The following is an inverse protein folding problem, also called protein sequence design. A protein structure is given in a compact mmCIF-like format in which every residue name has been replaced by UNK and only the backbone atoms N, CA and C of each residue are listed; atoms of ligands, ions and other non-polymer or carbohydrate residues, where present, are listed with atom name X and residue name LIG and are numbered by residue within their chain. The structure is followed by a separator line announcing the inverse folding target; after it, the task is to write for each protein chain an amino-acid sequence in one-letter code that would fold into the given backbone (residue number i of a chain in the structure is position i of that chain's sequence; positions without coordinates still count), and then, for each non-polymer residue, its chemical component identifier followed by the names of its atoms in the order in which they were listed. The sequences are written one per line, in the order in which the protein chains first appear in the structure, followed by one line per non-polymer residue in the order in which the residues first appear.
data_IF_673159520984
#
_entry.id   IF_673159520984
#
_cell.length_a   1.000
_cell.length_b   1.000
_cell.length_c   1.000
_cell.angle_alpha   90.00
_cell.angle_beta   90.00
_cell.angle_gamma   90.00
#
_symmetry.space_group_name_H-M   'P 1'
#
loop_
_entity.id
_entity.type
_entity.pdbx_description
1 polymer ?
#
# COMPACT_ATOMS: atom_id res chain seq x y z
N UNK A 1 -28.89 34.28 -78.67
CA UNK A 1 -27.83 34.55 -77.36
C UNK A 1 -28.71 33.43 -76.21
N UNK A 2 -27.57 32.80 -76.12
CA UNK A 2 -27.75 31.88 -75.29
C UNK A 2 -26.86 31.64 -73.64
N UNK A 3 -27.06 31.61 -72.61
CA UNK A 3 -26.09 31.82 -71.77
C UNK A 3 -26.65 30.94 -70.95
N UNK A 4 -25.25 29.85 -70.83
CA UNK A 4 -25.72 28.43 -69.64
C UNK A 4 -25.10 28.73 -68.67
N UNK A 5 -25.90 28.48 -67.52
CA UNK A 5 -25.98 28.29 -65.93
C UNK A 5 -25.02 26.97 -65.56
N UNK A 6 -23.41 26.96 -64.98
CA UNK A 6 -23.22 26.37 -64.61
C UNK A 6 -23.17 26.10 -63.31
N UNK A 7 -24.20 25.14 -62.43
CA UNK A 7 -24.03 24.85 -61.10
C UNK A 7 -23.71 23.85 -60.65
N UNK A 8 -22.46 24.66 -59.49
CA UNK A 8 -21.45 23.75 -59.18
C UNK A 8 -22.41 23.16 -57.63
N UNK A 9 -22.21 22.20 -57.08
CA UNK A 9 -22.68 21.03 -56.15
C UNK A 9 -21.15 20.92 -55.99
N UNK A 10 -21.27 21.86 -54.46
CA UNK A 10 -20.32 21.25 -53.01
C UNK A 10 -20.67 20.35 -52.53
N UNK A 11 -19.90 19.22 -52.35
CA UNK A 11 -20.25 18.47 -51.55
C UNK A 11 -19.15 18.61 -50.21
N UNK A 12 -20.30 18.96 -48.96
CA UNK A 12 -19.60 19.16 -48.20
C UNK A 12 -19.76 17.60 -47.43
N UNK A 13 -17.91 17.51 -47.17
CA UNK A 13 -17.93 15.99 -46.37
C UNK A 13 -17.60 16.30 -45.09
N UNK A 14 -18.52 15.83 -43.92
CA UNK A 14 -18.27 15.89 -42.63
C UNK A 14 -17.60 14.77 -42.39
N UNK A 15 -15.92 15.01 -42.36
CA UNK A 15 -15.55 13.33 -41.61
C UNK A 15 -16.12 13.79 -40.11
N UNK A 16 -16.27 13.28 -39.47
CA UNK A 16 -16.95 12.31 -38.26
C UNK A 16 -15.32 12.15 -37.83
N UNK A 17 -15.08 12.34 -37.13
CA UNK A 17 -13.74 12.21 -36.18
C UNK A 17 -14.32 11.63 -34.95
N UNK A 18 -14.56 10.82 -34.64
CA UNK A 18 -14.55 9.31 -33.76
C UNK A 18 -13.64 9.91 -32.77
N UNK A 19 -13.06 10.27 -31.91
CA UNK A 19 -12.21 10.41 -31.01
C UNK A 19 -12.52 9.35 -30.06
N UNK A 20 -11.67 8.15 -30.70
CA UNK A 20 -11.29 6.98 -29.53
C UNK A 20 -10.83 7.10 -28.65
N UNK A 21 -11.47 8.01 -27.32
CA UNK A 21 -11.27 7.50 -26.26
C UNK A 21 -10.65 5.96 -25.57
N UNK A 22 -9.51 6.03 -26.38
CA UNK A 22 -8.53 4.60 -25.73
C UNK A 22 -8.50 4.51 -24.04
N UNK A 23 -9.37 4.23 -23.42
CA UNK A 23 -9.17 3.99 -22.02
C UNK A 23 -8.00 3.14 -21.86
N UNK A 24 -6.59 3.92 -21.85
CA UNK A 24 -5.31 2.72 -21.69
C UNK A 24 -5.62 2.43 -20.11
N UNK A 25 -6.33 1.43 -19.93
CA UNK A 25 -6.16 0.68 -18.70
C UNK A 25 -4.63 0.50 -18.46
N UNK A 26 -3.81 1.36 -17.77
CA UNK A 26 -2.83 1.01 -16.92
C UNK A 26 -2.01 -0.34 -17.04
N UNK A 27 -1.83 -1.29 -18.00
CA UNK A 27 -1.34 -2.56 -17.16
C UNK A 27 0.17 -2.54 -16.57
N UNK A 28 0.01 -2.58 -15.22
CA UNK A 28 1.17 -1.95 -14.93
C UNK A 28 2.45 -2.49 -15.01
N UNK A 29 3.45 -1.96 -15.41
CA UNK A 29 4.63 -2.46 -15.63
C UNK A 29 4.86 -3.32 -14.67
N UNK A 30 5.63 -4.76 -15.07
CA UNK A 30 5.56 -5.52 -13.67
C UNK A 30 6.82 -5.04 -12.62
N UNK A 31 6.36 -4.85 -11.42
CA UNK A 31 7.09 -4.29 -10.62
C UNK A 31 8.45 -5.04 -10.48
N UNK A 32 9.81 -4.38 -10.73
CA UNK A 32 10.72 -5.18 -10.86
C UNK A 32 11.29 -5.97 -9.36
N UNK A 33 9.95 -5.43 -8.53
CA UNK A 33 10.20 -5.99 -6.95
C UNK A 33 9.24 -7.01 -7.05
N UNK A 34 9.69 -8.40 -7.21
CA UNK A 34 9.15 -9.76 -7.33
C UNK A 34 8.05 -9.64 -6.05
N UNK A 35 7.82 -9.26 -5.02
CA UNK A 35 6.30 -9.61 -4.44
C UNK A 35 5.36 -7.83 -3.59
N UNK A 36 6.42 -7.10 -4.67
CA UNK A 36 5.25 -6.02 -4.43
C UNK A 36 4.43 -5.47 -5.69
N UNK A 37 3.20 -5.58 -5.50
CA UNK A 37 2.68 -4.93 -6.37
C UNK A 37 1.99 -3.28 -6.59
N UNK A 38 2.10 -3.01 -7.93
CA UNK A 38 1.61 -1.46 -7.62
C UNK A 38 -0.18 -1.49 -7.97
N UNK A 39 -0.56 -0.25 -7.35
CA UNK A 39 -1.93 -0.01 -7.51
C UNK A 39 -1.75 1.46 -7.91
N UNK A 40 -2.86 1.55 -9.02
CA UNK A 40 -3.18 3.37 -9.03
C UNK A 40 -4.36 3.56 -8.29
N UNK A 41 -4.00 4.80 -7.45
CA UNK A 41 -5.40 5.42 -6.89
C UNK A 41 -5.41 6.65 -7.94
N UNK A 42 -7.05 6.75 -8.52
CA UNK A 42 -6.79 7.91 -9.55
C UNK A 42 -7.51 9.11 -8.90
N UNK A 43 -8.00 8.67 -7.22
CA UNK A 43 -8.44 10.19 -6.87
C UNK A 43 -7.48 10.84 -6.34
N UNK A 44 -6.14 9.79 -5.74
CA UNK A 44 -5.03 10.52 -4.77
C UNK A 44 -3.83 10.74 -6.21
N UNK A 45 -3.63 10.71 -7.50
CA UNK A 45 -3.15 10.37 -8.32
C UNK A 45 -1.70 9.32 -7.66
N UNK A 46 -2.16 8.56 -7.02
CA UNK A 46 -0.82 8.34 -6.50
C UNK A 46 -0.88 6.81 -7.24
N UNK A 47 0.90 6.17 -7.22
CA UNK A 47 1.02 4.63 -7.38
C UNK A 47 1.60 3.78 -6.18
N UNK A 48 0.30 3.47 -5.44
CA UNK A 48 0.99 2.96 -4.25
C UNK A 48 1.85 1.08 -4.66
N UNK A 49 2.91 1.15 -3.72
CA UNK A 49 3.93 0.01 -3.87
C UNK A 49 3.36 -0.93 -2.47
N UNK A 50 2.77 -2.00 -2.78
CA UNK A 50 2.16 -2.87 -1.57
C UNK A 50 2.46 -4.12 -1.55
N UNK A 51 2.75 -4.87 -0.62
CA UNK A 51 3.36 -6.01 -0.65
C UNK A 51 1.85 -7.32 -1.02
N UNK A 52 1.67 -8.11 -2.36
CA UNK A 52 1.47 -8.89 -2.73
C UNK A 52 0.59 -9.96 -1.61
N UNK A 53 1.23 -10.00 -0.64
CA UNK A 53 0.86 -10.64 0.73
C UNK A 53 -0.33 -10.02 1.70
N UNK A 54 -0.08 -8.23 1.46
CA UNK A 54 -1.31 -7.64 2.14
C UNK A 54 -2.39 -7.96 1.42
N UNK A 55 -3.40 -7.95 2.86
CA UNK A 55 -4.63 -8.70 2.53
C UNK A 55 -5.69 -7.76 1.44
N UNK A 56 -6.41 -7.63 0.19
CA UNK A 56 -7.50 -6.82 -0.37
C UNK A 56 -8.44 -7.07 0.38
N UNK A 57 -8.91 -8.15 1.09
CA UNK A 57 -9.94 -7.84 2.35
C UNK A 57 -9.68 -8.47 2.95
N UNK A 58 -9.66 -7.99 4.29
CA UNK A 58 -9.45 -7.96 5.75
C UNK A 58 -10.37 -9.35 6.26
N UNK A 59 -9.30 -10.47 6.12
CA UNK A 59 -9.94 -11.94 7.10
C UNK A 59 -8.87 -12.33 7.98
N UNK A 60 -7.90 -11.99 8.13
CA UNK A 60 -6.29 -11.90 9.60
C UNK A 60 -6.23 -11.00 9.74
N UNK A 61 -5.43 -11.10 10.91
CA UNK A 61 -4.24 -10.40 11.25
C UNK A 61 -3.28 -9.93 10.47
N UNK A 62 -3.03 -8.49 10.26
CA UNK A 62 -1.71 -8.24 9.27
C UNK A 62 -0.73 -7.27 9.65
N UNK A 63 0.45 -7.64 9.18
CA UNK A 63 1.80 -6.51 9.15
C UNK A 63 2.17 -6.14 8.18
N UNK A 64 2.32 -4.88 7.85
CA UNK A 64 3.33 -5.42 6.71
C UNK A 64 3.36 -3.50 6.42
N UNK A 65 4.91 -3.40 5.41
CA UNK A 65 4.64 -2.04 4.74
C UNK A 65 4.24 -1.51 2.94
N UNK A 66 4.22 0.13 3.45
CA UNK A 66 3.68 0.14 1.86
C UNK A 66 3.75 1.38 2.08
N UNK A 67 4.22 2.34 0.39
CA UNK A 67 4.34 3.64 0.31
C UNK A 67 3.60 4.06 -0.88
N UNK A 68 3.95 5.36 -1.14
CA UNK A 68 3.26 5.73 -2.38
C UNK A 68 4.08 6.13 -3.51
N UNK A 69 3.91 6.52 -4.60
CA UNK A 69 4.64 7.55 -5.84
C UNK A 69 3.55 8.45 -6.63
N UNK A 70 3.88 9.89 -6.40
CA UNK A 70 2.65 10.91 -7.09
C UNK A 70 3.51 11.04 -8.15
N UNK A 71 2.47 11.65 -8.56
CA UNK A 71 2.97 12.08 -10.27
C UNK A 71 4.22 12.40 -10.66
N UNK A 72 4.56 13.46 -9.80
CA UNK A 72 5.81 14.52 -9.96
C UNK A 72 7.01 13.03 -8.98
N UNK A 73 6.60 12.22 -9.54
CA UNK A 73 8.02 11.44 -9.34
C UNK A 73 8.00 11.35 -7.16
N UNK A 74 7.02 12.44 -6.45
CA UNK A 74 7.46 12.97 -4.67
C UNK A 74 7.37 11.01 -4.23
N UNK A 75 7.43 10.21 -3.14
CA UNK A 75 7.36 9.43 -2.43
C UNK A 75 6.63 10.36 -1.49
N UNK A 76 5.66 9.48 -0.94
CA UNK A 76 4.93 9.54 0.62
C UNK A 76 6.12 8.76 1.61
N UNK A 77 5.65 9.18 2.87
CA UNK A 77 6.86 8.39 3.78
C UNK A 77 6.60 6.82 3.58
N UNK A 78 7.32 6.26 4.10
CA UNK A 78 7.11 4.95 4.14
C UNK A 78 6.38 4.46 5.26
N UNK A 79 5.30 3.55 5.40
CA UNK A 79 4.13 3.43 5.93
C UNK A 79 3.83 2.19 6.94
N UNK A 80 3.85 1.40 7.55
CA UNK A 80 3.40 0.84 8.87
C UNK A 80 1.82 0.58 8.70
N UNK A 81 1.70 -0.59 8.30
CA UNK A 81 -0.07 -1.00 8.54
C UNK A 81 0.41 -2.16 9.52
N UNK A 82 -0.31 -2.16 10.64
CA UNK A 82 -1.16 -3.72 11.48
C UNK A 82 -2.35 -3.33 11.55
N UNK A 83 -3.03 -4.65 11.70
CA UNK A 83 -4.40 -4.86 11.70
C UNK A 83 -4.32 -6.23 12.56
N UNK A 84 -5.46 -6.04 13.52
CA UNK A 84 -6.03 -6.47 14.29
C UNK A 84 -7.44 -7.53 13.17
N UNK A 85 -7.44 -8.72 13.44
CA UNK A 85 -8.82 -9.48 13.14
C UNK A 85 -9.48 -10.12 13.86
N UNK A 86 -10.82 -9.98 14.23
CA UNK A 86 -11.43 -11.15 15.49
C UNK A 86 -12.64 -10.96 15.45
N UNK A 87 -12.86 -11.96 16.43
CA UNK A 87 -14.93 -11.95 16.76
C UNK A 87 -14.96 -10.51 17.50
N UNK A 88 -14.32 -10.09 17.97
CA UNK A 88 -14.37 -8.93 19.58
C UNK A 88 -13.43 -8.24 19.60
N UNK A 89 -14.05 -6.54 19.62
CA UNK A 89 -12.82 -5.26 19.57
C UNK A 89 -12.23 -5.67 21.03
N UNK A 90 -10.74 -5.87 20.30
CA UNK A 90 -9.85 -5.83 21.38
C UNK A 90 -9.52 -4.30 22.25
N UNK A 91 -9.80 -2.99 21.98
CA UNK A 91 -9.60 -1.67 22.17
C UNK A 91 -8.13 -1.74 21.95
N UNK A 92 -7.72 -1.76 20.83
CA UNK A 92 -6.35 -1.27 20.93
C UNK A 92 -5.56 -0.36 21.51
N UNK A 93 -4.12 -0.50 22.29
CA UNK A 93 -3.77 0.50 22.93
C UNK A 93 -2.28 0.07 22.41
N UNK A 94 -1.85 -0.68 21.86
CA UNK A 94 0.08 -0.54 21.66
C UNK A 94 -0.24 -1.65 20.84
N UNK A 95 0.96 -1.69 20.29
CA UNK A 95 1.58 -3.18 19.52
C UNK A 95 3.30 -3.00 19.81
N UNK A 96 3.98 -3.90 19.67
CA UNK A 96 5.02 -4.07 19.60
C UNK A 96 5.73 -5.13 18.95
N UNK A 97 6.90 -5.53 18.92
CA UNK A 97 7.18 -6.59 17.73
C UNK A 97 8.47 -7.51 18.54
N UNK A 98 8.70 -8.70 18.38
CA UNK A 98 9.69 -9.39 18.80
C UNK A 98 10.28 -10.43 17.77
N UNK A 99 11.83 -10.03 17.53
CA UNK A 99 12.74 -10.82 16.71
C UNK A 99 13.47 -11.90 17.52
N UNK A 100 13.53 -13.21 17.64
CA UNK A 100 13.68 -14.01 18.11
C UNK A 100 14.39 -13.73 19.90
N UNK A 101 12.89 -13.53 20.14
CA UNK A 101 12.16 -13.18 21.67
C UNK A 101 13.24 -12.09 22.33
N UNK A 102 13.98 -10.82 21.03
CA UNK A 102 14.18 -9.76 21.83
C UNK A 102 12.96 -8.74 21.04
N UNK A 103 12.33 -7.88 22.02
CA UNK A 103 11.56 -6.43 21.83
C UNK A 103 12.56 -5.55 20.82
N UNK A 104 11.70 -5.48 19.85
CA UNK A 104 12.17 -4.08 19.12
C UNK A 104 11.34 -3.36 18.87
N UNK A 105 10.28 -2.95 18.10
CA UNK A 105 9.71 -1.69 18.00
C UNK A 105 8.71 -1.90 18.65
N UNK A 106 8.19 -0.70 19.69
CA UNK A 106 7.59 -0.84 20.34
C UNK A 106 6.63 0.67 20.14
N UNK A 107 5.69 1.05 19.52
CA UNK A 107 4.99 1.91 18.60
C UNK A 107 3.69 1.76 19.54
N UNK A 108 3.96 3.61 20.60
CA UNK A 108 2.39 4.28 21.21
C UNK A 108 1.35 3.61 20.13
N UNK A 109 0.37 3.27 20.52
CA UNK A 109 -0.95 3.67 19.56
C UNK A 109 -1.41 4.28 19.30
N UNK A 110 -1.54 4.94 17.91
CA UNK A 110 -1.69 5.87 17.53
C UNK A 110 -3.54 5.87 17.42
N UNK A 111 -4.05 6.86 16.43
CA UNK A 111 -5.44 6.48 16.17
C UNK A 111 -5.68 5.12 15.55
N UNK A 112 -6.32 4.35 16.84
CA UNK A 112 -6.61 2.74 15.86
C UNK A 112 -7.82 2.80 15.29
N UNK A 113 -8.35 2.96 14.01
CA UNK A 113 -9.52 2.83 13.46
C UNK A 113 -10.34 1.44 13.75
N UNK A 114 -11.52 1.54 14.16
CA UNK A 114 -12.17 0.64 14.51
C UNK A 114 -13.60 0.28 13.04
N UNK A 115 -13.70 -1.18 12.69
CA UNK A 115 -14.90 -1.07 11.67
C UNK A 115 -15.11 -2.37 12.44
N UNK A 116 -16.55 -3.06 11.90
CA UNK A 116 -17.20 -3.67 12.36
C UNK A 116 -19.09 -4.09 11.73
N UNK A 117 -18.78 -4.84 10.82
CA UNK A 117 -19.94 -5.36 9.62
C UNK A 117 -20.35 -6.55 10.30
N UNK A 118 -19.42 -7.59 10.68
CA UNK A 118 -19.79 -9.47 10.82
C UNK A 118 -18.50 -9.53 11.79
N UNK A 119 -17.37 -8.92 11.42
CA UNK A 119 -16.45 -8.87 12.31
C UNK A 119 -15.49 -7.88 12.83
N UNK A 120 -14.62 -7.90 13.72
CA UNK A 120 -14.19 -6.36 14.59
C UNK A 120 -13.06 -6.96 13.81
N UNK A 121 -12.38 -5.51 13.08
CA UNK A 121 -10.84 -5.24 12.55
C UNK A 121 -10.89 -4.03 12.77
N UNK A 122 -9.36 -4.00 13.64
CA UNK A 122 -8.64 -2.61 14.18
C UNK A 122 -7.82 -2.44 13.88
N UNK A 123 -6.87 -1.43 13.22
CA UNK A 123 -6.09 -1.14 12.18
C UNK A 123 -5.30 0.48 12.91
N UNK A 124 -3.61 0.27 12.49
CA UNK A 124 -3.20 1.54 12.45
C UNK A 124 -2.27 1.62 11.33
N UNK A 125 -2.13 2.80 10.82
CA UNK A 125 -1.76 3.36 10.00
C UNK A 125 -0.86 4.43 10.16
N UNK A 126 0.95 4.41 10.51
CA UNK A 126 2.00 5.03 10.88
C UNK A 126 2.54 5.32 10.08
N UNK A 127 3.52 6.21 9.94
CA UNK A 127 4.80 6.69 9.37
C UNK A 127 5.77 6.31 9.98
N UNK A 128 6.92 5.16 8.82
CA UNK A 128 8.01 4.81 9.62
C UNK A 128 9.14 6.22 9.52
N UNK A 129 8.74 7.26 10.97
CA UNK A 129 9.97 8.43 11.02
C UNK A 129 11.77 8.30 11.25
N UNK A 130 12.15 7.26 11.49
CA UNK A 130 13.02 7.35 12.26
C UNK A 130 14.30 5.93 11.50
N UNK A 131 15.16 6.51 11.41
CA UNK A 131 16.10 5.27 10.88
C UNK A 131 16.58 4.00 11.86
N UNK A 132 16.16 3.94 13.05
CA UNK A 132 16.29 3.16 14.30
C UNK A 132 14.76 2.16 14.16
N UNK A 133 13.47 2.79 13.76
CA UNK A 133 12.14 2.09 13.56
C UNK A 133 12.86 1.29 12.14
N UNK A 134 13.18 2.20 11.04
CA UNK A 134 13.94 0.93 9.67
C UNK A 134 14.67 -0.35 9.80
N UNK A 135 15.50 0.21 10.86
CA UNK A 135 16.56 -0.90 11.27
C UNK A 135 15.73 -1.80 11.95
N UNK A 136 15.12 -1.66 13.06
CA UNK A 136 14.43 -2.64 14.06
C UNK A 136 13.44 -3.47 12.34
N UNK A 137 13.08 -3.24 11.71
CA UNK A 137 11.81 -3.55 10.61
C UNK A 137 12.81 -4.35 10.07
N UNK A 138 13.80 -4.12 9.68
CA UNK A 138 15.15 -5.12 8.75
C UNK A 138 15.22 -6.19 9.92
N UNK A 139 15.45 -6.03 11.07
CA UNK A 139 16.00 -7.03 11.97
C UNK A 139 14.33 -8.17 12.61
N UNK A 140 13.45 -7.44 12.35
CA UNK A 140 12.36 -8.01 12.44
C UNK A 140 11.49 -8.90 10.90
N UNK A 141 12.53 -8.26 9.81
CA UNK A 141 12.45 -9.10 8.52
C UNK A 141 13.24 -10.16 8.50
N UNK A 142 14.27 -10.08 9.27
CA UNK A 142 15.48 -11.66 9.04
C UNK A 142 15.24 -12.21 10.24
N UNK A 143 14.67 -12.40 11.10
CA UNK A 143 14.49 -12.84 12.46
C UNK A 143 13.82 -14.65 11.98
N UNK A 144 14.46 -15.66 12.58
CA UNK A 144 14.05 -16.96 12.46
C UNK A 144 12.49 -16.84 12.96
N UNK A 145 12.30 -16.35 14.15
CA UNK A 145 10.99 -16.20 14.87
C UNK A 145 10.50 -14.51 14.95
N UNK A 146 9.89 -14.45 14.04
CA UNK A 146 9.03 -12.62 14.07
C UNK A 146 8.17 -12.81 14.90
N UNK A 147 7.72 -12.15 15.84
CA UNK A 147 6.24 -12.22 16.45
C UNK A 147 5.27 -10.70 16.98
N UNK A 148 4.22 -10.36 16.25
CA UNK A 148 3.82 -8.88 16.53
C UNK A 148 2.82 -9.68 17.53
N UNK A 149 2.82 -8.73 18.50
CA UNK A 149 2.01 -8.33 19.56
C UNK A 149 1.40 -7.37 19.50
N UNK A 150 -0.04 -7.67 19.92
CA UNK A 150 -1.23 -6.16 20.19
C UNK A 150 -2.22 -6.34 21.53
N UNK A 151 -1.68 -5.22 22.19
CA UNK A 151 -2.19 -5.33 23.24
C UNK A 151 -3.94 -4.51 23.20
N UNK A 152 -4.74 -4.91 24.17
CA UNK A 152 -5.73 -4.29 23.94
C UNK A 152 -6.22 -3.69 25.57
N UNK A 153 -7.08 -3.48 25.87
CA UNK A 153 -7.68 -3.00 27.24
C UNK A 153 -7.64 -4.02 27.86
N UNK A 154 -8.01 -4.97 27.64
CA UNK A 154 -7.89 -6.62 28.66
C UNK A 154 -6.86 -7.80 28.21
N UNK A 155 -6.38 -8.11 27.33
CA UNK A 155 -6.23 -8.83 26.41
C UNK A 155 -4.95 -8.47 25.42
N UNK A 156 -4.09 -9.96 25.40
CA UNK A 156 -2.76 -9.72 24.18
C UNK A 156 -3.60 -10.49 23.47
N UNK A 157 -3.07 -9.74 21.92
CA UNK A 157 -2.99 -10.85 20.64
C UNK A 157 -1.81 -10.96 20.10
N UNK A 158 -1.59 -12.38 19.73
CA UNK A 158 -0.43 -12.24 18.77
C UNK A 158 -0.26 -12.87 17.91
N UNK A 159 0.26 -12.82 16.49
CA UNK A 159 0.44 -13.62 15.78
C UNK A 159 2.08 -13.68 15.14
N UNK A 160 2.68 -14.64 14.37
CA UNK A 160 3.68 -14.84 13.86
C UNK A 160 4.04 -14.60 12.48
N UNK A 161 4.97 -13.94 12.19
CA UNK A 161 5.08 -13.43 10.45
C UNK A 161 5.03 -14.30 9.85
N UNK A 162 4.93 -14.75 8.93
CA UNK A 162 5.29 -15.71 7.78
C UNK A 162 6.50 -15.42 7.40
N UNK A 163 6.75 -16.23 6.28
CA UNK A 163 8.35 -16.00 5.64
C UNK A 163 7.57 -15.35 4.78
N UNK A 164 6.64 -15.33 3.98
CA UNK A 164 6.04 -14.01 2.96
C UNK A 164 6.26 -12.80 3.67
N UNK A 165 5.85 -12.47 4.54
CA UNK A 165 5.12 -11.35 5.30
C UNK A 165 6.60 -10.51 5.70
N UNK A 166 7.25 -12.05 5.93
CA UNK A 166 8.78 -11.13 6.26
C UNK A 166 9.89 -10.95 4.79
N UNK A 167 9.91 -11.29 4.22
CA UNK A 167 10.34 -11.30 2.60
C UNK A 167 9.81 -9.90 2.10
N UNK A 168 8.39 -9.91 2.32
CA UNK A 168 7.56 -8.46 1.74
C UNK A 168 7.94 -7.17 2.84
N UNK A 169 8.41 -7.19 4.05
CA UNK A 169 8.94 -6.10 4.55
C UNK A 169 9.88 -5.94 3.94
N UNK A 170 11.12 -6.70 3.71
CA UNK A 170 12.42 -6.22 2.75
C UNK A 170 12.57 -5.73 1.39
N UNK A 171 11.13 -6.47 0.62
CA UNK A 171 11.04 -6.05 -0.44
C UNK A 171 10.48 -4.75 -0.89
N UNK A 172 9.29 -4.18 0.07
CA UNK A 172 8.61 -3.21 0.40
C UNK A 172 10.03 -1.84 0.63
N UNK A 173 11.06 -2.70 1.58
CA UNK A 173 12.19 -1.19 2.00
C UNK A 173 12.92 -1.03 0.77
N UNK A 174 13.05 -2.07 0.23
CA UNK A 174 14.33 -2.27 -0.92
C UNK A 174 13.86 -1.39 -1.85
N UNK A 175 12.57 -1.54 -2.41
CA UNK A 175 11.49 -0.71 -3.47
C UNK A 175 11.48 0.71 -2.84
N UNK A 176 11.14 0.93 -1.59
CA UNK A 176 11.36 2.45 -1.29
C UNK A 176 12.64 2.87 -1.33
N UNK A 177 14.36 2.37 -0.98
CA UNK A 177 14.71 2.68 -1.23
C UNK A 177 15.65 3.18 -2.39
N UNK A 178 15.19 2.11 -3.54
CA UNK A 178 15.87 1.80 -4.97
C UNK A 178 14.48 3.08 -5.49
N UNK A 179 13.60 3.58 -5.09
CA UNK A 179 12.66 4.57 -5.08
C UNK A 179 13.29 6.07 -5.10
N UNK A 180 14.18 6.35 -4.42
CA UNK A 180 15.03 7.60 -3.82
C UNK A 180 14.23 7.74 -2.14
N UNK A 181 13.69 6.24 -1.70
CA UNK A 181 13.35 7.09 -0.40
C UNK A 181 14.41 7.09 1.10
N UNK A 182 14.39 7.70 1.62
CA UNK A 182 15.26 7.83 2.75
C UNK A 182 14.92 8.27 4.31
N UNK A 183 15.31 7.62 5.18
CA UNK A 183 14.59 8.49 6.63
C UNK A 183 15.78 8.96 7.00
N UNK A 184 15.63 9.75 7.31
CA UNK A 184 16.83 11.25 8.28
C UNK A 184 17.20 10.01 9.42
N UNK A 185 18.66 10.07 10.23
CA UNK A 185 18.76 9.44 11.25
C UNK A 185 18.25 10.00 12.41
#
# INVERSE_FOLDING_TARGET
MRRTLITALWWCQTATLLAACAAHAAEGEPSQFKNVRKTYDAASQVIWYVPQSAPEVVKSSAFYLYFGKGDRGRLTPLRLKAIYYGDQALQVRRYWANADGKQLISLPAGAWHIDSVMRVWEWLDEPVETARQLHDLLILAEARNAVVYIKGKRNIRKFTLSKEQKRALRDVISAYQASGGSLSP
#
